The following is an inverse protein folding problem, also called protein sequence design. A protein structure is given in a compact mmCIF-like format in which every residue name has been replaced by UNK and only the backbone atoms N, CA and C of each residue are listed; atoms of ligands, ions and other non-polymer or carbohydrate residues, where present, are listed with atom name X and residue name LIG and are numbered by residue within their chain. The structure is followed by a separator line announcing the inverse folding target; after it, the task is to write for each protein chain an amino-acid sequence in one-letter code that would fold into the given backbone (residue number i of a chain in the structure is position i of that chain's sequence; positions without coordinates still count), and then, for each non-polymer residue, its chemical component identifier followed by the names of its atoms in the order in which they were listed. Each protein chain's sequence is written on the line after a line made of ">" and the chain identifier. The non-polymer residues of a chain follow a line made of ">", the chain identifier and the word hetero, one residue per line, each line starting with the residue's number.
data_IF_149398562942
#
_entry.id   IF_149398562942
#
_cell.length_a   1.000
_cell.length_b   1.000
_cell.length_c   1.000
_cell.angle_alpha   90.00
_cell.angle_beta   90.00
_cell.angle_gamma   90.00
#
_symmetry.space_group_name_H-M   'P 1'
#
loop_
_entity.id
_entity.type
_entity.pdbx_description
1 polymer ?
#
# COMPACT_ATOMS: atom_id res chain seq x y z
N UNK A 1 3.53 -0.57 -18.04
CA UNK A 1 2.76 0.27 -18.97
C UNK A 1 2.17 1.21 -18.76
N UNK A 2 1.99 2.22 -18.54
CA UNK A 2 1.64 3.75 -18.24
C UNK A 2 0.23 4.02 -19.31
N UNK A 3 -0.63 4.27 -18.89
CA UNK A 3 -1.74 5.06 -19.72
C UNK A 3 -1.35 6.43 -19.79
N UNK A 4 -1.03 7.50 -21.03
CA UNK A 4 -0.08 8.40 -20.89
C UNK A 4 1.11 8.75 -20.52
N UNK A 5 1.70 8.00 -20.15
CA UNK A 5 2.92 8.29 -19.33
C UNK A 5 2.52 8.25 -18.17
N UNK A 6 1.26 8.18 -17.26
CA UNK A 6 1.15 7.98 -16.18
C UNK A 6 0.87 6.59 -15.65
N UNK A 7 1.99 6.43 -14.31
CA UNK A 7 1.22 4.96 -13.68
C UNK A 7 -0.34 5.08 -13.09
N UNK A 8 -0.94 3.81 -13.19
CA UNK A 8 -2.32 3.93 -12.91
C UNK A 8 -2.81 3.52 -11.47
N UNK A 9 -3.52 3.70 -11.28
CA UNK A 9 -3.59 3.51 -9.14
C UNK A 9 -3.86 2.05 -9.12
N UNK A 10 -2.95 1.64 -8.22
CA UNK A 10 -2.62 0.12 -8.12
C UNK A 10 -2.28 0.03 -6.99
N UNK A 11 -1.70 0.93 -5.87
CA UNK A 11 -1.19 0.73 -4.38
C UNK A 11 -1.67 1.86 -3.65
N UNK A 12 -2.71 1.89 -2.18
CA UNK A 12 -2.54 3.05 -1.55
C UNK A 12 -1.59 2.62 -0.18
N UNK A 13 -0.31 3.11 0.14
CA UNK A 13 0.60 3.25 1.05
C UNK A 13 -0.03 3.61 2.42
N UNK A 14 0.11 2.93 3.45
CA UNK A 14 -0.23 3.62 4.71
C UNK A 14 1.57 3.62 5.57
N UNK A 15 1.47 4.62 6.07
CA UNK A 15 2.52 4.87 7.14
C UNK A 15 2.18 5.17 8.74
N UNK A 16 2.20 4.17 9.42
CA UNK A 16 2.33 4.69 10.83
C UNK A 16 3.29 5.24 11.28
N UNK A 17 3.36 6.26 11.95
CA UNK A 17 4.32 7.07 12.75
C UNK A 17 4.67 6.81 13.99
N UNK A 18 5.55 5.98 14.27
CA UNK A 18 5.89 4.90 16.00
C UNK A 18 6.96 6.17 16.94
N UNK A 19 6.91 7.22 16.06
CA UNK A 19 7.66 8.20 17.27
C UNK A 19 7.58 9.78 16.30
N UNK A 20 7.69 10.58 17.16
CA UNK A 20 7.79 12.00 17.18
C UNK A 20 8.58 12.50 15.61
N UNK A 21 8.25 13.10 14.91
CA UNK A 21 8.75 13.83 13.56
C UNK A 21 8.15 15.29 13.28
N UNK A 22 8.04 15.93 14.74
CA UNK A 22 7.51 17.25 14.57
C UNK A 22 8.57 18.22 14.17
N UNK A 23 9.36 17.93 14.42
CA UNK A 23 10.63 18.86 13.60
C UNK A 23 11.05 18.25 11.61
N UNK A 24 12.34 19.54 11.47
CA UNK A 24 12.05 18.89 9.96
C UNK A 24 13.39 17.78 10.45
N UNK A 25 14.55 17.17 9.49
CA UNK A 25 15.44 16.00 9.62
C UNK A 25 15.23 15.11 10.51
N UNK A 26 14.11 14.99 11.06
CA UNK A 26 13.63 13.39 12.36
C UNK A 26 13.75 12.27 10.21
N UNK A 27 14.00 12.22 9.60
CA UNK A 27 13.74 11.37 8.75
C UNK A 27 12.37 11.32 8.16
N UNK A 28 11.54 12.96 7.70
CA UNK A 28 11.02 13.37 7.56
C UNK A 28 9.93 12.42 6.14
N UNK A 29 8.65 11.93 6.09
CA UNK A 29 8.28 11.73 4.99
C UNK A 29 8.31 12.80 3.96
N UNK A 30 8.39 13.11 2.46
CA UNK A 30 8.43 14.27 1.78
C UNK A 30 7.22 14.00 0.82
N UNK A 31 6.14 14.36 0.41
CA UNK A 31 5.04 14.19 -0.45
C UNK A 31 5.31 14.97 -1.62
N UNK A 32 5.05 15.07 -2.69
CA UNK A 32 4.53 16.08 -3.74
C UNK A 32 3.06 16.36 -4.13
N UNK A 33 2.37 16.27 -3.27
CA UNK A 33 1.24 16.48 -3.76
C UNK A 33 0.52 16.91 -5.31
N UNK A 34 -0.38 15.77 -5.58
CA UNK A 34 -0.88 15.91 -6.87
C UNK A 34 0.22 15.43 -8.14
N UNK A 35 1.27 14.99 -7.63
CA UNK A 35 2.42 14.38 -8.92
C UNK A 35 1.92 12.86 -9.33
N UNK A 36 1.03 12.08 -8.70
CA UNK A 36 0.31 11.28 -9.20
C UNK A 36 -0.16 11.24 -10.87
N UNK A 37 -0.80 12.77 -11.32
CA UNK A 37 -1.33 13.38 -12.06
C UNK A 37 -0.64 13.40 -13.29
N UNK A 38 0.46 13.63 -12.83
CA UNK A 38 1.83 13.99 -13.47
C UNK A 38 2.95 12.67 -14.49
N UNK A 39 3.30 12.92 -16.11
CA UNK A 39 3.84 11.88 -15.94
C UNK A 39 5.12 11.53 -16.18
N UNK A 40 5.37 10.08 -15.31
CA UNK A 40 6.28 9.86 -14.90
C UNK A 40 7.95 10.14 -15.27
N UNK A 41 7.54 10.59 -17.14
CA UNK A 41 8.94 11.44 -17.58
C UNK A 41 9.59 12.59 -16.79
N UNK A 42 8.53 13.45 -16.46
CA UNK A 42 8.41 14.63 -15.44
C UNK A 42 9.89 14.35 -14.55
N UNK A 43 9.39 13.22 -13.84
CA UNK A 43 10.01 12.72 -12.60
C UNK A 43 11.58 12.31 -13.03
N UNK A 44 11.77 12.07 -14.02
CA UNK A 44 12.78 11.08 -14.70
C UNK A 44 13.99 12.32 -15.39
N UNK A 45 12.99 13.48 -15.67
CA UNK A 45 13.77 14.88 -16.32
C UNK A 45 14.28 15.77 -15.18
N UNK A 46 13.86 15.34 -13.91
CA UNK A 46 14.25 16.07 -12.52
C UNK A 46 15.10 15.16 -11.99
N UNK A 47 16.35 14.08 -12.65
CA UNK A 47 17.08 13.04 -11.51
C UNK A 47 16.25 12.48 -10.56
N UNK A 48 14.57 12.66 -10.32
CA UNK A 48 13.84 11.63 -9.42
C UNK A 48 14.12 12.93 -7.99
N UNK A 49 14.53 13.92 -8.48
CA UNK A 49 14.89 14.78 -7.36
C UNK A 49 13.59 16.08 -7.47
N UNK A 50 12.37 16.08 -6.47
CA UNK A 50 11.57 16.72 -6.76
C UNK A 50 11.66 18.10 -5.83
N UNK A 51 11.64 19.43 -6.71
CA UNK A 51 11.68 20.16 -6.13
C UNK A 51 11.14 20.69 -4.25
N UNK A 52 11.84 21.05 -3.43
CA UNK A 52 11.09 21.55 -2.51
C UNK A 52 9.98 21.83 -2.38
N UNK A 53 10.11 23.01 -3.41
CA UNK A 53 8.79 23.90 -3.21
C UNK A 53 7.54 23.07 -4.18
N UNK A 54 7.73 22.18 -4.71
CA UNK A 54 6.57 20.95 -5.01
C UNK A 54 6.46 20.18 -4.21
N UNK A 55 7.05 19.70 -2.71
CA UNK A 55 6.82 18.51 -1.92
C UNK A 55 6.68 19.22 -0.24
N UNK A 56 6.01 18.35 0.02
CA UNK A 56 5.46 19.30 1.83
C UNK A 56 6.25 17.86 2.97
N UNK A 57 6.75 18.57 3.29
CA UNK A 57 7.33 17.80 4.57
C UNK A 57 6.09 17.31 5.49
N UNK A 58 6.19 16.36 5.74
CA UNK A 58 5.14 16.20 7.08
C UNK A 58 5.88 15.65 8.28
N UNK A 59 5.45 16.76 9.01
CA UNK A 59 5.75 17.29 10.56
C UNK A 59 4.47 16.60 11.43
N UNK A 60 4.77 14.94 11.88
CA UNK A 60 3.84 13.93 12.07
C UNK A 60 4.37 13.92 13.98
N UNK A 61 3.40 14.05 15.06
CA UNK A 61 3.69 13.22 16.30
C UNK A 61 3.23 11.70 16.19
N UNK A 62 3.80 10.91 16.85
CA UNK A 62 3.68 9.51 17.35
C UNK A 62 2.34 9.20 17.01
N UNK A 63 2.09 7.87 16.68
CA UNK A 63 0.31 7.32 16.24
C UNK A 63 -0.44 8.18 14.98
N UNK A 64 0.22 9.00 14.66
CA UNK A 64 -0.41 9.42 13.27
C UNK A 64 0.14 8.60 12.17
N UNK A 65 -1.27 8.39 10.94
CA UNK A 65 -1.19 7.53 9.86
C UNK A 65 -1.60 8.72 8.51
N UNK A 66 -0.43 8.45 7.57
CA UNK A 66 -0.47 8.73 6.61
C UNK A 66 -0.46 8.04 5.32
N UNK A 67 -2.09 7.98 4.71
CA UNK A 67 -2.23 7.40 3.44
C UNK A 67 -1.88 7.93 2.24
N UNK A 68 -1.21 7.63 1.07
CA UNK A 68 -1.32 8.21 0.03
C UNK A 68 -1.24 6.93 -1.17
N UNK A 69 -1.47 7.22 -2.47
CA UNK A 69 -1.11 6.57 -3.64
C UNK A 69 0.23 5.91 -4.08
N UNK A 70 0.68 5.09 -4.19
CA UNK A 70 2.13 4.41 -4.21
C UNK A 70 2.80 5.24 -5.45
N UNK A 71 1.66 5.84 -6.40
CA UNK A 71 2.23 7.20 -7.24
C UNK A 71 2.65 8.37 -7.53
N UNK A 72 2.43 8.71 -6.08
CA UNK A 72 2.87 10.03 -5.38
C UNK A 72 3.95 9.98 -5.14
N UNK A 73 4.78 11.13 -6.09
CA UNK A 73 6.43 11.25 -5.85
C UNK A 73 6.67 11.76 -4.34
N UNK A 74 7.32 10.74 -3.38
CA UNK A 74 7.63 10.75 -2.70
C UNK A 74 8.98 10.35 -1.83
N UNK A 75 9.76 10.50 -1.30
CA UNK A 75 10.76 10.63 -0.69
C UNK A 75 11.48 10.63 0.83
N UNK A 76 12.10 10.31 1.55
CA UNK A 76 12.34 10.20 2.99
C UNK A 76 13.50 11.57 3.52
N UNK A 77 13.25 12.11 4.17
CA UNK A 77 14.51 13.24 4.12
C UNK A 77 15.60 12.68 5.19
N UNK A 78 16.29 13.71 5.24
CA UNK A 78 17.85 13.35 6.38
C UNK A 78 17.45 12.45 7.42
N UNK A 79 17.82 12.46 8.85
CA UNK A 79 17.53 12.28 9.91
C UNK A 79 18.61 12.56 10.59
N UNK A 80 18.92 13.77 10.58
CA UNK A 80 20.22 14.34 11.92
C UNK A 80 19.65 14.00 13.69
N UNK A 81 18.81 13.85 13.82
CA UNK A 81 18.40 13.63 15.27
C UNK A 81 19.35 12.31 15.70
N UNK A 82 19.05 12.52 17.21
CA UNK A 82 19.67 11.85 17.68
C UNK A 82 18.71 10.25 18.02
N UNK A 83 17.44 10.62 17.30
CA UNK A 83 16.33 9.49 17.51
C UNK A 83 16.34 8.71 16.40
N UNK A 84 15.91 6.88 16.98
CA UNK A 84 16.10 5.93 15.64
C UNK A 84 14.52 6.61 15.73
N UNK A 85 14.54 6.67 14.31
CA UNK A 85 13.28 6.53 13.00
C UNK A 85 12.51 5.01 13.32
N UNK A 86 11.35 5.03 13.54
CA UNK A 86 10.50 3.71 14.13
C UNK A 86 9.10 3.80 12.51
N UNK A 87 8.94 2.94 11.84
CA UNK A 87 7.76 3.31 10.85
C UNK A 87 7.31 2.25 11.08
N UNK A 88 5.96 1.79 10.21
CA UNK A 88 5.24 0.64 10.28
C UNK A 88 5.05 1.15 8.79
N UNK A 89 5.20 0.50 7.39
CA UNK A 89 4.92 0.81 6.35
C UNK A 89 3.96 -0.67 5.95
N UNK A 90 2.74 -0.42 5.39
CA UNK A 90 1.77 -1.18 5.11
C UNK A 90 0.90 -0.75 3.52
N UNK A 91 1.06 -1.40 2.38
CA UNK A 91 0.64 -1.39 1.32
C UNK A 91 -0.37 -2.25 1.19
N UNK A 92 -1.70 -1.26 0.82
CA UNK A 92 -2.92 -2.28 -0.14
C UNK A 92 -2.82 -1.66 -1.17
N UNK A 93 -2.75 -2.99 -1.76
CA UNK A 93 -2.91 -3.48 -3.81
C UNK A 93 -3.84 -4.28 -3.83
N UNK A 94 -4.01 -4.26 -5.12
CA UNK A 94 -5.15 -5.39 -6.24
C UNK A 94 -4.47 -6.68 -5.91
N UNK A 95 -5.24 -7.65 -5.92
CA UNK A 95 -4.88 -9.03 -5.01
C UNK A 95 -3.96 -9.94 -6.18
N UNK A 96 -3.84 -9.24 -7.67
CA UNK A 96 -3.21 -9.73 -8.76
C UNK A 96 -1.34 -8.98 -8.43
N UNK A 97 -1.71 -8.12 -7.84
CA UNK A 97 -0.03 -7.73 -7.46
C UNK A 97 0.55 -8.33 -6.17
N UNK A 98 1.62 -9.53 -6.89
CA UNK A 98 2.40 -10.15 -5.55
C UNK A 98 3.03 -9.05 -4.37
N UNK A 99 2.95 -9.98 -3.22
CA UNK A 99 4.17 -9.13 -2.41
C UNK A 99 5.51 -9.52 -2.55
N UNK A 100 6.30 -8.64 -2.27
CA UNK A 100 7.96 -8.60 -2.88
C UNK A 100 8.48 -9.87 -1.64
N UNK A 101 8.18 -9.42 -0.50
CA UNK A 101 8.40 -9.83 0.78
C UNK A 101 8.12 -10.79 1.43
N UNK A 102 7.23 -11.67 0.65
CA UNK A 102 6.50 -13.11 1.42
C UNK A 102 6.05 -13.34 -0.06
N UNK A 103 5.48 -14.69 -0.24
CA UNK A 103 5.01 -15.59 -1.09
C UNK A 103 3.91 -15.67 -0.41
N UNK A 104 3.83 -16.45 0.71
CA UNK A 104 2.33 -16.98 1.47
C UNK A 104 3.00 -16.53 3.02
N UNK A 105 1.54 -15.93 2.90
CA UNK A 105 1.26 -15.40 4.95
C UNK A 105 1.36 -17.01 5.88
N UNK A 106 1.96 -16.85 7.10
CA UNK A 106 1.85 -17.58 7.71
C UNK A 106 0.49 -17.95 8.54
N UNK A 107 0.53 -19.44 8.35
CA UNK A 107 -0.56 -20.22 8.78
C UNK A 107 -1.40 -19.41 10.15
N UNK A 108 -0.58 -19.74 11.20
CA UNK A 108 -0.83 -19.25 12.20
C UNK A 108 -1.05 -17.98 12.50
N UNK A 109 -0.28 -16.99 11.82
CA UNK A 109 -1.08 -15.44 11.95
C UNK A 109 -2.51 -15.45 11.04
N UNK A 110 -2.51 -15.80 10.41
CA UNK A 110 -4.14 -16.03 9.52
C UNK A 110 -5.05 -16.80 10.44
N UNK A 111 -4.75 -17.93 11.19
CA UNK A 111 -5.62 -18.46 12.34
C UNK A 111 -6.18 -17.51 13.31
N UNK A 112 -5.46 -16.49 13.51
CA UNK A 112 -5.45 -15.89 14.90
C UNK A 112 -6.69 -14.67 14.29
N UNK A 113 -6.82 -14.04 12.69
CA UNK A 113 -7.68 -13.53 12.27
C UNK A 113 -8.40 -13.39 11.96
N UNK A 114 -9.51 -12.57 12.02
CA UNK A 114 -10.85 -12.37 11.46
C UNK A 114 -11.13 -12.39 10.21
N UNK A 115 -12.10 -13.48 9.21
CA UNK A 115 -11.96 -13.20 7.67
C UNK A 115 -11.54 -12.24 6.89
N UNK A 116 -12.54 -10.91 7.13
CA UNK A 116 -11.47 -9.89 6.79
C UNK A 116 -9.87 -8.76 6.92
N UNK A 117 -9.25 -9.70 7.96
CA UNK A 117 -8.37 -9.72 8.22
C UNK A 117 -7.56 -10.68 7.11
N UNK A 118 -8.13 -11.36 7.06
CA UNK A 118 -7.22 -12.51 6.43
C UNK A 118 -7.28 -12.53 5.06
N UNK A 119 -8.81 -11.91 4.14
CA UNK A 119 -8.90 -11.33 3.51
C UNK A 119 -7.75 -10.24 2.72
N UNK A 120 -7.61 -9.08 3.60
CA UNK A 120 -6.50 -7.84 3.94
C UNK A 120 -4.89 -8.63 3.56
N UNK A 121 -4.82 -9.80 3.88
CA UNK A 121 -3.32 -10.31 4.43
C UNK A 121 -3.14 -11.29 3.19
N UNK A 122 -4.15 -10.84 2.54
CA UNK A 122 -3.65 -11.91 0.75
C UNK A 122 -4.03 -13.39 0.90
N UNK A 123 -4.67 -14.13 1.73
CA UNK A 123 -5.41 -15.26 2.18
C UNK A 123 -5.79 -15.65 0.83
N UNK A 124 -5.58 -16.95 0.40
CA UNK A 124 -6.23 -17.88 -0.87
C UNK A 124 -7.73 -18.51 -0.36
N UNK A 125 -8.39 -18.34 -0.83
CA UNK A 125 -9.28 -19.84 -1.01
C UNK A 125 -9.02 -21.12 -0.30
N UNK A 126 -9.39 -22.14 0.31
CA UNK A 126 -8.95 -23.69 0.64
C UNK A 126 -8.78 -23.67 -1.51
N UNK A 127 -7.55 -24.73 -1.61
CA UNK A 127 -7.16 -25.03 -2.78
C UNK A 127 -6.79 -23.97 -4.19
N UNK A 128 -6.81 -22.99 -3.82
CA UNK A 128 -5.67 -22.11 -4.70
C UNK A 128 -4.74 -22.31 -4.55
N UNK A 129 -4.05 -21.81 -5.82
CA UNK A 129 -2.57 -22.34 -5.86
C UNK A 129 -2.07 -20.60 -5.71
N UNK A 130 -1.46 -20.19 -4.57
CA UNK A 130 -0.15 -19.52 -4.37
C UNK A 130 0.53 -18.84 -5.22
N UNK A 131 0.94 -19.75 -5.87
CA UNK A 131 2.50 -19.40 -7.38
C UNK A 131 1.71 -18.97 -8.35
N UNK A 132 0.43 -19.91 -8.75
CA UNK A 132 0.22 -19.92 -10.30
C UNK A 132 0.59 -20.44 -11.08
N UNK A 133 0.65 -21.53 -10.44
CA UNK A 133 1.77 -22.54 -11.24
C UNK A 133 0.78 -23.57 -11.99
N UNK A 134 0.05 -23.53 -11.73
CA UNK A 134 -1.28 -23.97 -12.98
C UNK A 134 -1.79 -22.46 -14.01
N UNK A 135 -1.08 -22.92 -14.80
CA UNK A 135 -1.18 -21.64 -15.91
C UNK A 135 -3.02 -21.74 -16.15
N UNK A 136 -3.65 -22.72 -16.25
CA UNK A 136 -5.20 -22.56 -16.18
C UNK A 136 -6.11 -21.82 -14.94
N UNK A 137 -5.39 -21.48 -13.85
CA UNK A 137 -5.98 -21.09 -12.50
C UNK A 137 -6.21 -19.29 -12.99
N UNK A 138 -7.78 -19.10 -12.66
CA UNK A 138 -8.17 -17.98 -13.07
C UNK A 138 -7.26 -16.83 -11.82
N UNK A 139 -6.95 -15.64 -12.42
CA UNK A 139 -5.96 -15.14 -11.11
C UNK A 139 -7.15 -14.70 -9.88
N UNK A 140 -6.42 -14.78 -8.63
CA UNK A 140 -6.65 -15.39 -7.06
C UNK A 140 -7.86 -14.36 -6.60
N UNK A 141 -8.30 -13.48 -7.42
CA UNK A 141 -9.23 -12.27 -7.23
C UNK A 141 -10.40 -12.73 -7.88
N UNK A 142 -10.77 -13.58 -8.85
CA UNK A 142 -11.37 -13.87 -9.87
C UNK A 142 -11.78 -15.47 -9.73
N UNK A 143 -10.58 -16.19 -9.24
CA UNK A 143 -11.09 -17.20 -8.38
C UNK A 143 -12.19 -17.00 -7.15
N UNK A 144 -11.42 -16.08 -5.98
CA UNK A 144 -12.54 -15.80 -5.54
C UNK A 144 -14.02 -15.71 -5.21
N UNK A 145 -13.90 -14.42 -6.34
CA UNK A 145 -15.24 -13.55 -6.96
C UNK A 145 -16.21 -15.18 -7.60
N UNK A 146 -15.71 -15.62 -8.54
CA UNK A 146 -16.05 -17.04 -8.92
C UNK A 146 -16.86 -18.11 -7.82
N UNK A 147 -15.69 -18.18 -7.12
CA UNK A 147 -16.36 -19.81 -6.34
C UNK A 147 -16.84 -18.77 -5.24
N UNK A 148 -16.68 -18.19 -4.70
CA UNK A 148 -17.23 -17.89 -3.44
C UNK A 148 -17.97 -16.11 -3.50
N UNK A 149 -19.12 -15.83 -4.61
CA UNK A 149 -19.63 -15.05 -4.87
C UNK A 149 -20.26 -14.08 -3.77
N UNK A 150 -21.25 -14.81 -2.86
CA UNK A 150 -21.13 -13.88 -1.62
C UNK A 150 -20.49 -14.19 -0.56
N UNK A 151 -18.95 -14.79 -0.19
CA UNK A 151 -18.28 -14.82 0.60
C UNK A 151 -17.31 -14.24 0.57
N UNK A 152 -17.22 -13.23 0.49
CA UNK A 152 -16.20 -12.03 0.23
C UNK A 152 -16.38 -11.51 1.68
N UNK A 153 -15.63 -11.04 2.47
CA UNK A 153 -16.16 -10.67 4.05
C UNK A 153 -15.64 -9.22 4.16
N UNK A 154 -14.78 -8.50 3.25
CA UNK A 154 -14.62 -7.01 2.75
C UNK A 154 -16.01 -6.74 2.49
N UNK A 155 -16.28 -6.88 1.02
CA UNK A 155 -17.25 -6.51 0.22
C UNK A 155 -18.41 -6.37 1.28
N UNK A 156 -18.84 -7.82 2.16
CA UNK A 156 -19.78 -7.54 3.07
C UNK A 156 -19.81 -6.71 3.81
N UNK A 157 -18.78 -6.05 4.78
CA UNK A 157 -18.64 -5.28 5.61
C UNK A 157 -18.28 -3.82 5.21
N UNK A 158 -18.45 -3.50 3.46
CA UNK A 158 -18.63 -2.49 3.20
C UNK A 158 -20.03 -2.30 3.24
N UNK A 159 -20.67 -3.15 2.81
CA UNK A 159 -21.82 -3.05 2.19
C UNK A 159 -22.81 -2.64 3.52
N UNK A 160 -22.49 -3.10 4.63
CA UNK A 160 -23.30 -2.93 6.01
C UNK A 160 -22.80 -1.36 6.33
N UNK A 161 -21.87 -1.33 5.79
CA UNK A 161 -21.82 0.32 6.43
C UNK A 161 -22.62 1.76 5.44
N UNK A 162 -22.76 1.36 4.54
CA UNK A 162 -23.62 1.75 3.62
C UNK A 162 -24.85 1.73 4.55
N UNK A 163 -25.57 1.22 5.09
CA UNK A 163 -26.85 0.72 5.81
C UNK A 163 -27.27 1.68 6.69
N UNK A 164 -26.02 2.02 7.67
CA UNK A 164 -26.06 3.07 8.64
C UNK A 164 -25.98 4.57 8.26
#
# INVERSE_FOLDING_TARGET
>A
PSLDGRLPFMEIKVFYCLFDMTESNCGNLWLAPGSYKRPLAELHAMERCVPKEQALELKLPAGSAVLWRTATWHCVGPNQSQKTRKIIHVGYHYRWLRPTDYIQQDPGLLQRCSPIRQQLLGALPSGADPLGEKSDVEPSSQYWLTNNPDDVPLKAWTESLKKK
#
